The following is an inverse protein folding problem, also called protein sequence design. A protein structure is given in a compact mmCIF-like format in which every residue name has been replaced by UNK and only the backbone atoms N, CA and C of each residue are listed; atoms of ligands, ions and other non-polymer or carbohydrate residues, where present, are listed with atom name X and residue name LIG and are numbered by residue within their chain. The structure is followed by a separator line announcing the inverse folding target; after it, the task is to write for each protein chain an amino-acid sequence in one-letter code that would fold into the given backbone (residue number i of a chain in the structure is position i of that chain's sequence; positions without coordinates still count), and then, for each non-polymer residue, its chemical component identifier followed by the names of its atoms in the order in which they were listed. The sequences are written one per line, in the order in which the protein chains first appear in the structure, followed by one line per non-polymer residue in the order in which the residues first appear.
data_IF_632824211591
#
_entry.id   IF_632824211591
#
_cell.length_a   1.000
_cell.length_b   1.000
_cell.length_c   1.000
_cell.angle_alpha   90.00
_cell.angle_beta   90.00
_cell.angle_gamma   90.00
#
_symmetry.space_group_name_H-M   'P 1'
#
loop_
_entity.id
_entity.type
_entity.pdbx_description
1 polymer ?
#
# COMPACT_ATOMS: atom_id res chain seq x y z
N UNK A 1 1.50 14.04 -30.58
CA UNK A 1 0.65 13.02 -30.91
C UNK A 1 -0.91 13.20 -31.32
N UNK A 2 -1.56 12.22 -32.12
CA UNK A 2 -3.06 13.04 -32.02
C UNK A 2 -4.18 12.86 -30.82
N UNK A 3 -3.60 11.74 -30.16
CA UNK A 3 -3.97 11.38 -28.51
C UNK A 3 -3.72 12.17 -27.49
N UNK A 4 -2.55 12.84 -28.05
CA UNK A 4 -2.28 13.77 -26.40
C UNK A 4 -3.27 14.39 -25.70
N UNK A 5 -4.16 15.32 -26.51
CA UNK A 5 -5.39 15.81 -25.72
C UNK A 5 -6.47 15.30 -24.76
N UNK A 6 -6.44 14.02 -25.56
CA UNK A 6 -7.28 12.56 -24.58
C UNK A 6 -6.75 12.57 -23.07
N UNK A 7 -5.58 12.23 -23.23
CA UNK A 7 -4.97 12.23 -21.64
C UNK A 7 -3.98 13.25 -20.90
N UNK A 8 -3.88 14.08 -21.35
CA UNK A 8 -2.69 14.71 -21.22
C UNK A 8 -3.39 16.64 -21.42
N UNK A 9 -2.83 17.32 -20.05
CA UNK A 9 -3.41 18.89 -19.71
C UNK A 9 -1.95 19.25 -19.15
N UNK A 10 -1.62 20.80 -19.52
CA UNK A 10 -0.89 21.76 -18.80
C UNK A 10 -0.95 21.57 -17.65
N UNK A 11 -0.77 21.47 -16.39
CA UNK A 11 -0.51 22.28 -15.21
C UNK A 11 0.28 23.17 -14.57
N UNK A 12 0.51 24.54 -14.28
CA UNK A 12 1.18 25.38 -14.35
C UNK A 12 0.93 25.97 -12.64
N UNK A 13 0.82 25.51 -11.52
CA UNK A 13 0.37 25.34 -9.91
C UNK A 13 -0.57 25.96 -9.72
N UNK A 14 -1.21 26.30 -10.65
CA UNK A 14 -2.66 27.28 -10.16
C UNK A 14 -4.53 26.44 -10.93
N UNK A 15 -3.81 26.18 -12.37
CA UNK A 15 -4.96 25.16 -13.01
C UNK A 15 -4.06 24.70 -14.08
N UNK A 16 -5.12 23.55 -14.27
CA UNK A 16 -5.32 22.73 -16.00
C UNK A 16 -5.77 23.77 -16.84
N UNK A 17 -4.47 23.41 -18.05
CA UNK A 17 -5.03 23.92 -19.54
C UNK A 17 -4.82 22.96 -20.43
N UNK A 18 -5.60 22.87 -21.09
CA UNK A 18 -5.55 22.30 -22.37
C UNK A 18 -4.40 21.96 -23.26
N UNK A 19 -4.01 20.73 -23.55
CA UNK A 19 -2.14 20.47 -23.99
C UNK A 19 -2.10 21.18 -25.30
N UNK A 20 -2.80 21.77 -25.85
CA UNK A 20 -2.81 22.49 -26.71
C UNK A 20 -2.78 23.84 -26.83
N UNK A 21 -3.15 24.41 -25.54
CA UNK A 21 -3.00 25.66 -25.45
C UNK A 21 -1.22 25.81 -25.32
N UNK A 22 -0.18 27.04 -25.65
CA UNK A 22 0.47 27.71 -25.56
C UNK A 22 0.97 27.90 -24.54
N UNK A 23 2.13 26.77 -23.92
CA UNK A 23 2.61 27.02 -22.39
C UNK A 23 3.84 28.04 -22.14
N UNK A 24 3.95 29.15 -23.37
CA UNK A 24 4.71 30.12 -22.59
C UNK A 24 4.16 31.17 -21.72
N UNK A 25 2.88 31.09 -21.71
CA UNK A 25 2.39 32.23 -20.87
C UNK A 25 1.57 31.62 -19.85
N UNK A 26 2.51 30.26 -19.04
CA UNK A 26 1.99 29.62 -18.16
C UNK A 26 3.28 29.51 -17.19
N UNK A 27 2.63 29.83 -15.40
CA UNK A 27 4.47 29.67 -14.78
C UNK A 27 4.48 27.71 -14.65
N UNK A 28 5.85 27.70 -14.71
CA UNK A 28 6.02 26.68 -14.77
C UNK A 28 5.39 25.08 -15.65
N UNK A 29 4.78 25.46 -16.79
CA UNK A 29 3.98 24.56 -16.86
C UNK A 29 4.58 22.90 -17.21
N UNK A 30 3.60 21.99 -16.49
CA UNK A 30 4.01 20.20 -16.30
C UNK A 30 3.00 19.90 -17.07
N UNK A 31 3.53 19.11 -17.83
CA UNK A 31 2.37 17.95 -18.93
C UNK A 31 1.91 17.03 -17.88
N UNK A 32 0.69 16.99 -17.38
CA UNK A 32 0.14 15.84 -16.66
C UNK A 32 -0.92 14.76 -17.14
N UNK A 33 -1.03 13.64 -16.80
CA UNK A 33 -2.06 12.39 -17.10
C UNK A 33 -3.35 12.87 -16.26
N UNK A 34 -4.23 13.60 -16.64
CA UNK A 34 -5.59 13.83 -16.13
C UNK A 34 -6.85 12.96 -16.63
N UNK A 35 -6.51 12.69 -18.05
CA UNK A 35 -7.66 11.65 -18.99
C UNK A 35 -9.16 12.11 -18.69
N UNK A 36 -9.27 13.41 -18.78
CA UNK A 36 -10.49 14.34 -18.27
C UNK A 36 -11.04 14.40 -19.49
N UNK A 37 -10.73 14.38 -20.79
CA UNK A 37 -11.46 13.96 -22.10
C UNK A 37 -11.68 12.40 -22.45
N UNK A 38 -11.26 11.88 -21.73
CA UNK A 38 -11.12 10.07 -22.31
C UNK A 38 -12.97 9.86 -22.15
N UNK A 39 -13.32 10.05 -21.53
CA UNK A 39 -14.99 9.81 -21.41
C UNK A 39 -15.83 10.53 -22.76
N UNK A 40 -15.72 11.50 -23.16
CA UNK A 40 -16.00 12.13 -24.56
C UNK A 40 -15.82 11.96 -25.55
N UNK A 41 -14.35 11.11 -25.83
CA UNK A 41 -13.31 10.25 -27.17
C UNK A 41 -13.95 9.35 -27.05
N UNK A 42 -13.85 8.51 -25.82
CA UNK A 42 -14.13 6.78 -25.56
C UNK A 42 -15.35 6.48 -25.01
N UNK A 43 -16.72 6.86 -25.49
CA UNK A 43 -17.73 6.79 -24.91
C UNK A 43 -18.10 5.28 -24.74
N UNK A 44 -17.75 4.49 -25.92
CA UNK A 44 -17.63 3.20 -25.80
C UNK A 44 -16.83 1.98 -24.89
N UNK A 45 -15.79 2.75 -24.42
CA UNK A 45 -14.89 1.97 -23.05
C UNK A 45 -15.90 2.00 -22.10
N UNK A 46 -16.28 3.54 -21.52
CA UNK A 46 -17.16 4.04 -20.48
C UNK A 46 -18.40 2.91 -20.49
N UNK A 47 -19.16 2.54 -21.72
CA UNK A 47 -20.37 1.90 -21.37
C UNK A 47 -20.11 -0.01 -21.78
N UNK A 48 -18.88 -0.12 -21.89
CA UNK A 48 -18.10 -1.31 -21.53
C UNK A 48 -17.85 -1.58 -20.03
N UNK A 49 -17.24 -0.48 -19.88
CA UNK A 49 -16.85 -0.87 -18.57
C UNK A 49 -17.72 -0.93 -17.52
N UNK A 50 -18.70 -0.17 -17.25
CA UNK A 50 -20.18 -0.55 -16.34
C UNK A 50 -21.24 -1.90 -16.90
N UNK A 51 -21.43 -2.06 -17.86
CA UNK A 51 -21.19 -3.35 -18.31
C UNK A 51 -20.63 -4.36 -17.49
N UNK A 52 -19.47 -4.69 -17.57
CA UNK A 52 -18.99 -5.27 -17.44
C UNK A 52 -18.52 -5.63 -15.61
N UNK A 53 -18.41 -4.43 -15.17
CA UNK A 53 -18.57 -3.82 -14.08
C UNK A 53 -20.04 -5.07 -13.25
N UNK A 54 -21.05 -4.37 -13.82
CA UNK A 54 -22.41 -4.45 -13.13
C UNK A 54 -22.16 -6.31 -13.40
N UNK A 55 -22.12 -6.86 -14.22
CA UNK A 55 -22.18 -8.45 -14.36
C UNK A 55 -21.07 -9.14 -13.48
N UNK A 56 -20.18 -8.68 -13.28
CA UNK A 56 -19.27 -9.23 -12.28
C UNK A 56 -19.91 -8.80 -10.68
N UNK A 57 -20.04 -7.81 -10.46
CA UNK A 57 -21.05 -7.75 -9.15
C UNK A 57 -22.42 -8.26 -9.08
N UNK A 58 -22.47 -8.77 -10.12
CA UNK A 58 -24.12 -9.60 -9.80
C UNK A 58 -23.57 -11.00 -10.03
N UNK A 59 -22.30 -11.14 -10.58
CA UNK A 59 -22.42 -13.18 -10.78
C UNK A 59 -21.75 -13.20 -9.17
N UNK A 60 -20.54 -12.40 -8.71
CA UNK A 60 -19.84 -12.79 -7.59
C UNK A 60 -20.21 -12.07 -6.15
N UNK A 61 -21.67 -11.85 -6.33
CA UNK A 61 -22.07 -11.21 -5.01
C UNK A 61 -21.64 -10.20 -4.35
N UNK A 62 -20.41 -9.61 -5.07
CA UNK A 62 -19.51 -8.83 -4.42
C UNK A 62 -19.15 -7.53 -5.04
N UNK A 63 -18.32 -6.47 -5.11
CA UNK A 63 -18.17 -4.72 -5.54
C UNK A 63 -16.55 -5.60 -5.92
N UNK A 64 -16.40 -5.31 -7.03
CA UNK A 64 -15.35 -5.91 -7.75
C UNK A 64 -14.12 -5.01 -8.24
N UNK A 65 -13.09 -5.08 -8.10
CA UNK A 65 -11.62 -4.34 -8.54
C UNK A 65 -11.32 -4.90 -9.79
N UNK A 66 -11.28 -4.08 -11.02
CA UNK A 66 -10.87 -4.49 -12.16
C UNK A 66 -9.50 -3.67 -12.73
N UNK A 67 -8.23 -4.85 -13.78
CA UNK A 67 -7.71 -4.14 -14.37
C UNK A 67 -7.98 -4.71 -15.66
N UNK A 68 -7.65 -3.59 -16.52
CA UNK A 68 -7.81 -3.52 -17.84
C UNK A 68 -7.19 -3.24 -18.81
N UNK A 69 -6.94 -3.52 -19.92
CA UNK A 69 -6.08 -2.77 -21.36
C UNK A 69 -7.08 -2.52 -22.30
N UNK A 70 -6.81 -1.23 -22.89
CA UNK A 70 -7.57 -0.91 -24.13
C UNK A 70 -6.83 -0.06 -25.14
N UNK A 71 -6.98 -0.80 -25.98
CA UNK A 71 -6.33 -0.42 -27.32
C UNK A 71 -7.83 0.88 -28.26
N UNK A 72 -6.95 2.05 -28.69
CA UNK A 72 -8.10 2.76 -29.31
C UNK A 72 -8.35 2.77 -30.50
N UNK A 73 -7.24 2.16 -31.12
CA UNK A 73 -7.55 2.52 -32.66
C UNK A 73 -8.31 1.05 -33.40
N UNK A 74 -8.71 0.24 -32.54
CA UNK A 74 -9.43 -1.39 -33.00
C UNK A 74 -10.32 -1.93 -32.00
N UNK A 75 -10.85 -0.40 -31.14
CA UNK A 75 -11.74 -0.92 -29.93
C UNK A 75 -11.85 -2.18 -28.92
N UNK A 76 -10.15 -2.48 -28.90
CA UNK A 76 -9.78 -3.97 -28.29
C UNK A 76 -9.99 -3.46 -26.90
N UNK A 77 -10.66 -4.20 -26.07
CA UNK A 77 -10.73 -4.54 -24.55
C UNK A 77 -10.18 -5.95 -23.96
N UNK A 78 -9.17 -5.91 -23.07
CA UNK A 78 -8.52 -6.87 -22.76
C UNK A 78 -8.75 -6.92 -21.30
N UNK A 79 -9.56 -7.59 -20.54
CA UNK A 79 -9.55 -7.73 -19.20
C UNK A 79 -7.97 -8.75 -18.61
N UNK A 80 -7.32 -7.84 -17.78
CA UNK A 80 -6.16 -8.55 -17.01
C UNK A 80 -6.22 -8.96 -15.86
N UNK A 81 -6.55 -8.50 -15.18
CA UNK A 81 -7.26 -8.55 -13.79
C UNK A 81 -9.20 -8.19 -13.23
N UNK A 82 -9.55 -9.12 -12.37
CA UNK A 82 -10.71 -9.07 -11.81
C UNK A 82 -10.58 -9.82 -10.42
N UNK A 83 -10.93 -8.74 -9.44
CA UNK A 83 -11.14 -9.42 -7.82
C UNK A 83 -12.01 -8.78 -6.95
N UNK A 84 -12.71 -9.54 -5.85
CA UNK A 84 -13.57 -8.65 -5.15
C UNK A 84 -12.38 -7.34 -4.58
N UNK A 85 -13.64 -6.76 -4.86
CA UNK A 85 -13.34 -5.52 -3.34
C UNK A 85 -13.73 -5.90 -2.08
N UNK A 86 -12.74 -5.79 -1.53
CA UNK A 86 -12.87 -6.06 -0.17
C UNK A 86 -14.11 -5.15 0.17
N UNK A 87 -15.24 -5.57 0.90
CA UNK A 87 -16.24 -4.07 1.70
C UNK A 87 -15.79 -3.86 2.87
N UNK A 88 -15.18 -2.71 3.04
CA UNK A 88 -15.16 -2.01 4.37
C UNK A 88 -16.28 -2.34 5.04
N UNK A 89 -16.39 -3.78 6.08
CA UNK A 89 -16.75 -3.96 7.38
C UNK A 89 -17.11 -2.40 7.91
N UNK A 90 -18.31 -1.91 7.87
CA UNK A 90 -18.01 -0.09 8.81
C UNK A 90 -18.10 -0.14 9.89
N UNK A 91 -16.69 -1.36 10.62
CA UNK A 91 -16.56 -1.47 11.86
C UNK A 91 -16.58 -0.46 12.94
N UNK A 92 -17.20 0.49 12.65
CA UNK A 92 -17.37 2.09 13.41
C UNK A 92 -15.91 2.84 13.51
N UNK A 93 -15.67 3.54 13.94
CA UNK A 93 -14.33 5.07 13.96
C UNK A 93 -13.84 4.20 15.23
N UNK A 94 -12.57 3.02 15.35
CA UNK A 94 -12.31 2.75 16.76
C UNK A 94 -11.74 3.80 16.92
N UNK A 95 -11.90 4.74 18.50
CA UNK A 95 -11.04 5.56 19.24
C UNK A 95 -10.02 5.71 19.79
N UNK A 96 -8.58 6.04 19.46
CA UNK A 96 -7.56 5.64 19.93
C UNK A 96 -7.25 6.68 21.31
N UNK A 97 -6.78 5.44 22.33
CA UNK A 97 -6.95 5.77 23.90
C UNK A 97 -5.49 6.99 23.92
N UNK A 98 -5.45 7.80 24.22
CA UNK A 98 -4.53 9.14 24.51
C UNK A 98 -3.47 8.27 25.94
N UNK A 99 -2.13 7.87 25.05
CA UNK A 99 -1.38 7.03 25.73
C UNK A 99 -0.34 7.26 25.74
N UNK A 100 0.24 7.63 26.94
CA UNK A 100 1.66 8.06 27.36
C UNK A 100 2.56 7.72 26.13
N UNK A 101 3.74 9.10 26.06
CA UNK A 101 4.34 8.07 25.35
C UNK A 101 5.22 7.07 25.47
N UNK A 102 5.57 7.22 26.88
CA UNK A 102 6.96 6.53 27.40
C UNK A 102 6.15 4.74 27.52
N UNK A 103 4.88 5.41 27.52
CA UNK A 103 4.28 3.43 27.28
C UNK A 103 3.69 3.41 25.62
N UNK A 104 3.98 4.03 25.00
CA UNK A 104 4.04 4.04 23.63
C UNK A 104 5.56 3.41 22.23
N UNK A 105 5.30 2.31 22.20
CA UNK A 105 5.97 1.32 21.66
C UNK A 105 6.02 1.71 19.82
N UNK A 106 5.04 2.20 19.32
CA UNK A 106 4.63 2.39 18.02
C UNK A 106 3.62 3.47 17.70
N UNK A 107 3.89 4.65 16.99
CA UNK A 107 2.67 5.37 16.62
C UNK A 107 2.72 5.94 14.98
N UNK A 108 1.42 5.69 14.24
CA UNK A 108 1.71 6.53 13.03
C UNK A 108 0.26 7.19 13.32
N UNK A 109 0.35 8.66 12.56
CA UNK A 109 -0.22 9.31 12.17
C UNK A 109 -1.40 9.64 11.08
N UNK A 110 -0.91 8.70 10.04
CA UNK A 110 -1.63 9.10 8.69
C UNK A 110 -1.46 7.40 7.95
N UNK A 111 -2.52 7.21 6.61
CA UNK A 111 -2.44 5.94 6.19
C UNK A 111 -2.56 4.67 7.12
N UNK A 112 -2.81 4.92 8.22
CA UNK A 112 -2.94 3.87 9.17
C UNK A 112 -5.02 2.97 8.89
N UNK A 113 -4.71 1.59 8.66
CA UNK A 113 -6.03 0.74 8.83
C UNK A 113 -6.95 1.10 9.84
N UNK A 114 -8.32 0.98 10.25
CA UNK A 114 -9.04 1.27 11.19
C UNK A 114 -9.19 -0.66 11.66
N UNK A 115 -8.71 -0.41 13.00
CA UNK A 115 -9.22 -1.90 13.62
C UNK A 115 -8.61 -1.38 15.01
N UNK A 116 -8.57 -2.70 15.80
CA UNK A 116 -8.10 -3.34 16.87
C UNK A 116 -8.08 -4.38 17.16
N UNK A 117 -6.73 -4.73 17.21
CA UNK A 117 -5.73 -6.00 17.93
C UNK A 117 -5.55 -6.22 19.17
N UNK A 118 -6.61 -6.97 19.84
CA UNK A 118 -6.07 -7.28 21.36
C UNK A 118 -5.57 -8.85 21.38
N UNK A 119 -5.28 -9.11 22.63
CA UNK A 119 -4.45 -10.17 23.15
C UNK A 119 -3.12 -10.69 22.57
N UNK A 120 -2.52 -9.74 21.96
CA UNK A 120 -1.73 -9.79 21.38
C UNK A 120 -0.09 -10.50 22.19
N UNK A 121 0.45 -11.58 21.82
CA UNK A 121 1.32 -12.13 22.64
C UNK A 121 2.63 -11.98 21.65
N UNK A 122 2.72 -11.52 20.45
CA UNK A 122 4.37 -12.16 19.83
C UNK A 122 4.24 -10.97 18.62
N UNK A 123 5.90 -10.20 18.97
CA UNK A 123 5.65 -9.50 17.70
C UNK A 123 7.24 -10.06 17.20
N UNK A 124 6.78 -10.12 15.86
CA UNK A 124 8.31 -10.63 14.94
C UNK A 124 8.49 -9.47 14.49
N UNK A 125 10.31 -9.36 14.40
CA UNK A 125 10.95 -8.32 14.71
C UNK A 125 11.80 -8.06 13.56
N UNK A 126 11.80 -7.78 11.91
CA UNK A 126 13.22 -7.84 11.35
C UNK A 126 13.79 -6.10 12.04
N UNK A 127 15.18 -6.14 12.44
CA UNK A 127 15.75 -4.87 12.84
C UNK A 127 16.31 -4.24 11.53
N UNK A 128 16.09 -3.13 11.22
CA UNK A 128 16.20 -2.03 10.05
C UNK A 128 17.37 -2.33 10.11
N UNK A 129 18.55 -2.27 10.95
CA UNK A 129 19.95 -1.65 11.03
C UNK A 129 20.98 -3.35 10.71
N UNK A 130 20.16 -4.42 11.23
CA UNK A 130 20.88 -6.01 10.97
C UNK A 130 20.22 -6.05 9.32
N UNK A 131 18.99 -5.85 8.97
CA UNK A 131 18.31 -6.11 7.65
C UNK A 131 19.07 -4.95 6.59
N UNK A 132 19.40 -3.92 6.95
CA UNK A 132 20.33 -3.49 5.88
C UNK A 132 21.93 -3.88 5.46
N UNK A 133 22.35 -4.76 6.48
CA UNK A 133 23.97 -5.24 6.57
C UNK A 133 23.58 -6.92 6.08
N UNK A 134 22.63 -7.41 5.48
CA UNK A 134 22.11 -8.79 5.13
C UNK A 134 23.24 -8.76 3.47
N UNK A 135 23.38 -10.28 3.95
CA UNK A 135 24.26 -10.96 1.77
C UNK A 135 23.04 -11.41 1.20
N UNK A 136 22.09 -11.74 2.08
CA UNK A 136 20.88 -12.44 1.50
C UNK A 136 19.63 -12.18 2.05
N UNK A 137 18.79 -11.39 1.16
CA UNK A 137 17.47 -10.74 1.71
C UNK A 137 16.49 -12.21 1.68
N UNK A 138 16.50 -13.21 1.01
CA UNK A 138 16.01 -14.35 0.73
C UNK A 138 15.55 -15.10 1.78
N UNK A 139 16.50 -15.00 2.66
CA UNK A 139 16.97 -15.61 4.27
C UNK A 139 16.18 -15.06 5.09
N UNK A 140 16.17 -13.70 4.95
CA UNK A 140 15.16 -13.26 6.17
C UNK A 140 13.82 -13.42 5.90
N UNK A 141 13.43 -13.13 4.52
CA UNK A 141 11.91 -13.65 4.11
C UNK A 141 11.73 -15.42 4.33
N UNK A 142 12.20 -16.14 4.08
CA UNK A 142 12.19 -17.42 4.69
C UNK A 142 12.04 -17.74 5.96
N UNK A 143 13.03 -17.23 7.25
CA UNK A 143 12.75 -16.79 8.15
C UNK A 143 11.43 -16.55 8.99
N UNK A 144 11.06 -15.42 7.77
CA UNK A 144 9.75 -14.42 8.71
C UNK A 144 8.48 -15.62 7.93
N UNK A 145 8.97 -16.01 7.01
CA UNK A 145 7.73 -17.53 7.10
C UNK A 145 7.89 -18.46 7.67
N UNK A 146 8.31 -19.18 8.01
CA UNK A 146 9.05 -20.00 9.13
C UNK A 146 8.16 -19.77 10.45
N UNK A 147 8.28 -18.56 10.97
CA UNK A 147 7.91 -17.67 12.16
C UNK A 147 5.86 -18.03 11.99
N UNK A 148 5.55 -17.30 10.53
CA UNK A 148 4.43 -16.80 10.23
C UNK A 148 3.14 -18.34 10.62
N UNK A 149 4.39 -19.85 9.74
CA UNK A 149 3.67 -20.66 10.04
C UNK A 149 4.10 -21.28 10.86
N UNK A 150 4.54 -20.85 12.23
CA UNK A 150 4.79 -21.70 13.80
C UNK A 150 3.76 -21.09 14.61
N UNK A 151 3.37 -19.77 13.91
CA UNK A 151 2.12 -19.12 14.80
C UNK A 151 0.81 -19.20 13.91
N UNK A 152 0.74 -20.17 13.40
CA UNK A 152 -0.64 -20.28 12.93
C UNK A 152 -1.91 -20.59 14.25
N UNK A 153 -2.61 -19.86 13.49
CA UNK A 153 -3.98 -19.64 14.81
C UNK A 153 -3.69 -18.77 16.08
N UNK A 154 -2.92 -17.80 15.70
CA UNK A 154 -1.83 -16.70 16.87
C UNK A 154 -1.96 -15.45 15.90
N UNK A 155 -2.63 -14.70 16.51
CA UNK A 155 -2.37 -12.89 16.07
C UNK A 155 -0.82 -12.66 16.45
N UNK A 156 -0.25 -12.01 15.65
CA UNK A 156 1.07 -11.47 15.96
C UNK A 156 0.93 -10.12 15.63
N UNK A 157 2.00 -9.26 15.58
CA UNK A 157 2.31 -7.88 15.35
C UNK A 157 3.95 -8.27 14.39
N UNK A 158 3.72 -8.01 12.76
CA UNK A 158 5.19 -8.15 12.40
C UNK A 158 5.67 -6.74 12.11
N UNK A 159 6.67 -6.69 12.39
CA UNK A 159 7.42 -5.08 12.35
C UNK A 159 8.52 -5.19 11.66
N UNK A 160 9.05 -4.34 10.91
CA UNK A 160 10.21 -4.63 9.78
C UNK A 160 10.12 -2.98 8.54
N UNK A 161 11.45 -2.83 8.10
CA UNK A 161 11.45 -2.11 7.84
C UNK A 161 10.90 -1.82 6.10
N UNK A 162 10.84 -0.48 5.69
CA UNK A 162 10.21 -0.55 4.60
C UNK A 162 9.04 -1.15 4.09
N UNK A 163 8.64 -1.51 2.90
CA UNK A 163 7.29 -2.27 2.02
C UNK A 163 7.95 -3.56 2.39
N UNK A 164 6.74 -4.29 2.64
CA UNK A 164 7.02 -5.76 2.92
C UNK A 164 6.28 -6.36 1.33
N UNK A 165 6.33 -7.13 0.99
CA UNK A 165 6.82 -7.87 -0.44
C UNK A 165 7.06 -6.95 -1.35
N UNK A 166 8.40 -6.41 -1.15
CA UNK A 166 8.77 -5.75 -2.04
C UNK A 166 10.21 -6.44 -2.95
N UNK A 167 9.50 -6.63 -4.80
CA UNK A 167 10.87 -7.50 -5.16
C UNK A 167 12.01 -6.43 -4.97
N UNK A 168 12.32 -5.43 -4.86
CA UNK A 168 13.69 -4.79 -4.41
C UNK A 168 13.84 -4.96 -3.25
N UNK A 169 14.77 -5.22 -2.62
CA UNK A 169 14.77 -5.82 -1.33
C UNK A 169 15.67 -4.63 -0.67
N UNK A 170 15.84 -3.40 -1.08
CA UNK A 170 16.39 -1.80 -0.72
C UNK A 170 15.40 -1.15 -0.27
N UNK A 171 14.05 -1.29 -0.58
CA UNK A 171 12.68 -0.81 -0.81
C UNK A 171 11.99 -1.54 0.65
N UNK A 172 12.20 -2.89 1.09
CA UNK A 172 11.82 -3.41 2.09
C UNK A 172 11.75 -4.86 2.11
N UNK A 173 11.32 -5.71 2.81
CA UNK A 173 11.32 -7.24 3.13
C UNK A 173 11.05 -8.04 2.07
N UNK A 174 11.61 -8.88 1.29
CA UNK A 174 10.73 -9.54 -0.13
C UNK A 174 9.81 -10.78 0.01
N UNK A 175 9.23 -10.50 1.17
CA UNK A 175 8.27 -11.43 1.52
C UNK A 175 7.08 -11.70 0.60
N UNK A 176 6.64 -12.57 0.91
CA UNK A 176 5.30 -12.95 -0.06
C UNK A 176 4.16 -13.00 1.08
N UNK A 177 3.12 -13.06 -0.22
CA UNK A 177 1.64 -12.64 0.79
C UNK A 177 2.05 -13.97 1.84
N UNK A 178 1.71 -15.07 1.25
CA UNK A 178 1.39 -16.54 2.47
C UNK A 178 2.74 -16.38 3.55
N UNK A 179 3.58 -15.42 3.57
CA UNK A 179 4.76 -15.81 4.36
C UNK A 179 3.90 -14.49 5.30
N UNK A 180 3.24 -13.87 5.37
CA UNK A 180 2.80 -13.05 6.77
C UNK A 180 0.89 -13.61 6.80
N UNK A 181 0.61 -14.24 6.50
CA UNK A 181 -0.80 -13.88 6.42
C UNK A 181 -1.53 -14.33 7.55
N UNK A 182 -0.63 -14.85 8.95
CA UNK A 182 -1.37 -15.04 9.73
C UNK A 182 -1.47 -13.91 10.92
N UNK A 183 -0.29 -12.76 10.24
CA UNK A 183 -0.21 -11.72 11.11
C UNK A 183 -1.37 -11.01 11.32
N UNK A 184 -1.27 -10.08 12.19
CA UNK A 184 -2.83 -9.60 12.76
C UNK A 184 -2.46 -8.08 12.32
N UNK A 185 -1.46 -7.17 12.46
CA UNK A 185 -0.72 -6.56 12.16
C UNK A 185 0.47 -5.74 11.35
N UNK A 186 0.42 -5.83 10.52
CA UNK A 186 1.50 -5.09 9.29
C UNK A 186 2.59 -3.95 9.76
N UNK A 187 3.12 -3.90 9.93
CA UNK A 187 4.02 -2.53 10.66
C UNK A 187 5.28 -2.23 9.89
N UNK A 188 5.42 -0.99 9.33
CA UNK A 188 6.06 -0.44 8.08
C UNK A 188 7.25 0.49 8.91
N UNK A 189 8.39 -0.04 8.93
CA UNK A 189 9.17 1.28 9.20
C UNK A 189 9.68 2.29 8.38
N UNK A 190 9.06 3.37 7.93
CA UNK A 190 9.69 4.35 7.21
C UNK A 190 11.32 5.31 7.26
N UNK A 191 12.14 4.51 8.00
CA UNK A 191 13.59 4.72 8.26
C UNK A 191 14.38 4.96 7.19
N UNK A 192 14.58 6.18 7.16
CA UNK A 192 16.11 6.63 5.68
C UNK A 192 17.47 6.00 6.26
N UNK A 193 17.56 4.95 5.59
CA UNK A 193 19.19 4.53 6.22
C UNK A 193 19.97 4.69 4.25
N UNK A 194 21.15 5.10 4.88
CA UNK A 194 21.97 4.90 4.30
C UNK A 194 21.88 3.80 2.74
N UNK A 195 22.10 4.15 1.55
CA UNK A 195 21.26 3.66 0.33
C UNK A 195 20.39 2.94 0.41
N UNK A 196 19.61 3.04 1.06
CA UNK A 196 18.14 2.17 1.37
C UNK A 196 16.92 3.23 1.26
N UNK A 197 16.37 3.84 0.18
CA UNK A 197 14.77 4.85 0.68
C UNK A 197 13.76 3.50 0.73
N UNK A 198 13.43 3.18 2.13
CA UNK A 198 11.82 2.47 2.65
C UNK A 198 10.76 3.26 1.46
N UNK A 199 9.87 2.51 1.00
CA UNK A 199 8.61 2.34 0.60
C UNK A 199 7.24 2.01 1.27
N UNK A 200 6.44 1.79 1.31
CA UNK A 200 5.37 1.63 1.95
C UNK A 200 4.38 1.09 1.13
N UNK A 201 3.43 0.05 1.85
CA UNK A 201 2.54 -0.64 0.58
C UNK A 201 1.18 0.26 0.75
N UNK A 202 1.12 1.19 1.25
CA UNK A 202 -0.09 2.20 1.33
C UNK A 202 -0.36 2.31 -0.60
N UNK A 203 -1.64 1.78 -0.77
CA UNK A 203 -2.11 2.06 -2.08
C UNK A 203 -1.86 1.20 -3.24
N UNK A 204 -1.04 0.43 -2.80
CA UNK A 204 -0.73 -0.73 -3.40
C UNK A 204 -1.97 -2.81 -3.01
N UNK A 205 -1.41 -3.46 -4.24
CA UNK A 205 -2.38 -4.44 -4.48
C UNK A 205 -2.14 -5.17 -3.12
N UNK A 206 -0.95 -5.42 -3.00
CA UNK A 206 -0.69 -6.24 -1.10
C UNK A 206 -1.44 -5.25 -0.07
N UNK A 207 -1.35 -4.16 0.19
CA UNK A 207 -2.19 -3.46 0.72
C UNK A 207 -3.54 -3.98 1.27
N UNK A 208 -4.74 -4.07 -0.04
CA UNK A 208 -5.30 -4.32 -0.48
C UNK A 208 -5.82 -5.58 0.27
N UNK A 209 -4.56 -6.39 -0.24
CA UNK A 209 -5.06 -8.25 0.23
C UNK A 209 -5.14 -8.15 1.76
N UNK A 210 -4.15 -7.18 2.51
CA UNK A 210 -4.17 -6.99 4.00
C UNK A 210 -5.43 -6.53 4.28
N UNK A 211 -6.02 -5.88 3.94
CA UNK A 211 -7.67 -5.16 4.46
C UNK A 211 -8.75 -6.17 4.12
N UNK A 212 -8.54 -6.95 3.28
CA UNK A 212 -9.04 -8.28 2.76
C UNK A 212 -9.43 -9.45 4.06
N UNK A 213 -7.95 -9.64 4.49
CA UNK A 213 -8.32 -10.76 5.70
C UNK A 213 -7.84 -10.14 6.58
N UNK A 214 -8.32 -8.93 7.12
CA UNK A 214 -8.20 -8.01 8.14
C UNK A 214 -6.73 -8.01 9.17
N UNK A 215 -5.68 -7.98 8.39
CA UNK A 215 -4.78 -7.76 9.18
C UNK A 215 -4.95 -5.97 8.93
N UNK A 216 -4.35 -5.13 10.32
CA UNK A 216 -4.12 -4.12 10.69
C UNK A 216 -2.96 -3.93 9.89
N UNK A 217 -2.96 -2.28 9.40
CA UNK A 217 -1.67 -2.45 8.45
C UNK A 217 -1.05 -0.25 9.22
N UNK A 218 0.31 -0.29 9.66
CA UNK A 218 0.42 0.55 10.56
C UNK A 218 1.74 1.09 9.65
N UNK A 219 2.11 2.20 9.24
CA UNK A 219 3.07 2.65 9.19
C UNK A 219 3.70 3.87 9.67
N UNK A 220 5.10 3.34 10.21
CA UNK A 220 5.45 4.12 11.05
C UNK A 220 6.88 5.21 10.32
N UNK A 221 7.28 6.49 10.21
CA UNK A 221 7.76 7.49 9.62
C UNK A 221 8.88 7.82 10.90
N UNK A 222 9.90 7.72 11.08
CA UNK A 222 10.81 7.95 11.77
C UNK A 222 11.25 9.02 11.96
N UNK A 223 11.35 10.04 12.65
CA UNK A 223 11.58 11.48 13.21
C UNK A 223 10.84 12.50 12.65
N UNK A 224 9.53 11.85 12.23
CA UNK A 224 8.36 12.77 12.02
C UNK A 224 7.92 12.76 13.32
N UNK A 225 7.21 14.09 13.68
CA UNK A 225 6.44 15.01 14.67
C UNK A 225 5.42 14.04 15.57
N UNK A 226 4.72 13.25 14.86
CA UNK A 226 3.36 12.52 15.62
C UNK A 226 3.71 11.03 15.34
N UNK A 227 4.85 10.75 15.01
CA UNK A 227 4.99 9.25 14.90
C UNK A 227 5.93 8.56 15.95
N UNK A 228 5.86 7.38 16.66
CA UNK A 228 6.68 7.30 17.63
C UNK A 228 7.83 5.83 16.98
N UNK A 229 8.76 5.52 16.90
CA UNK A 229 9.34 4.15 17.00
C UNK A 229 9.86 4.39 18.41
N UNK A 230 10.08 3.85 19.31
CA UNK A 230 10.23 3.27 20.52
C UNK A 230 11.83 2.63 20.24
N UNK A 231 12.78 3.18 19.51
CA UNK A 231 13.95 2.37 19.61
C UNK A 231 14.36 1.98 20.97
N UNK A 232 14.90 2.33 22.23
CA UNK A 232 14.96 1.96 23.31
C UNK A 232 14.57 0.78 23.74
N UNK A 233 12.77 0.27 23.80
CA UNK A 233 12.34 -0.54 23.62
C UNK A 233 12.50 -1.44 22.82
N UNK A 234 12.87 -1.51 21.40
CA UNK A 234 13.49 -2.52 20.96
C UNK A 234 14.82 -2.80 20.96
N UNK A 235 15.62 -2.43 21.06
CA UNK A 235 16.67 -2.58 21.39
C UNK A 235 17.04 -3.24 22.94
N UNK A 236 16.38 -2.82 23.71
CA UNK A 236 16.26 -3.72 25.29
C UNK A 236 15.64 -4.78 25.30
N UNK A 237 14.81 -5.64 24.72
CA UNK A 237 13.83 -5.93 24.58
C UNK A 237 15.10 -7.28 24.69
N UNK A 238 13.96 -8.46 25.43
CA UNK A 238 15.54 -9.86 25.75
C UNK A 238 14.20 -10.65 24.34
N UNK A 239 15.10 -10.76 22.81
CA UNK A 239 14.32 -11.14 21.88
C UNK A 239 14.57 -12.68 22.14
N UNK A 240 13.59 -13.30 21.49
CA UNK A 240 14.15 -15.40 20.52
C UNK A 240 14.34 -14.80 19.57
N UNK A 241 15.97 -15.25 19.30
CA UNK A 241 16.45 -15.47 18.05
C UNK A 241 16.24 -16.71 17.31
#
# INVERSE_FOLDING_TARGET
HKMAPTYLQWFDDNAFHWIHTDPSNMNVPRPVFTFSELPGRCPKLFTRLKKLLSLFEKELQLPVDMEFAYEVSDDRFTLVQLRPLSVYDDKGRVEIPDTPREKTILRGDRMVANGRLECVRHIVFVDPEIYGKQADFADVARAVGEINDRLDGERYILVGPGRWGSSNPLLGVPVRYNELSNSGCLVELGIPQKGMAPELSYGTHFFLDLDGDNILYLPVFDGEKNNIYNREWFESHPWQT
#
